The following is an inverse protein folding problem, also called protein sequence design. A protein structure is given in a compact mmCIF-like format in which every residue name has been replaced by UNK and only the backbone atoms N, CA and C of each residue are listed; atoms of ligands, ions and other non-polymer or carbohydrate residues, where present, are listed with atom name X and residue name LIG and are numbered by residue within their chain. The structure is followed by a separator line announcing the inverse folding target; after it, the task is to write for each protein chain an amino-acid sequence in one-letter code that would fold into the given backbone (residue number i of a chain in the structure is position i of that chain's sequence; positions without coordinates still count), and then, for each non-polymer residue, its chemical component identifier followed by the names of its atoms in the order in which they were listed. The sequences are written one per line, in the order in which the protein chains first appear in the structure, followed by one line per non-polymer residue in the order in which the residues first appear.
data_IF_176756071041
#
_entry.id   IF_176756071041
#
_cell.length_a   1.000
_cell.length_b   1.000
_cell.length_c   1.000
_cell.angle_alpha   90.00
_cell.angle_beta   90.00
_cell.angle_gamma   90.00
#
_symmetry.space_group_name_H-M   'P 1'
#
loop_
_entity.id
_entity.type
_entity.pdbx_description
1 polymer ?
#
# COMPACT_ATOMS: atom_id res chain seq x y z
N UNK A 1 20.18 38.26 -27.70
CA UNK A 1 19.21 38.25 -26.36
C UNK A 1 19.62 36.52 -25.98
N UNK A 2 20.53 36.20 -25.27
CA UNK A 2 20.98 35.15 -24.66
C UNK A 2 20.57 34.35 -23.07
N UNK A 3 19.39 33.77 -22.97
CA UNK A 3 19.30 33.84 -21.95
C UNK A 3 20.78 32.09 -21.82
N UNK A 4 20.93 32.61 -20.49
CA UNK A 4 21.83 30.99 -19.76
C UNK A 4 20.58 30.11 -19.25
N UNK A 5 21.20 29.24 -19.78
CA UNK A 5 20.30 27.68 -18.81
C UNK A 5 21.43 27.43 -17.17
N UNK A 6 20.72 27.75 -16.36
CA UNK A 6 20.93 27.55 -15.18
C UNK A 6 21.18 25.79 -14.86
N UNK A 7 22.56 25.63 -14.44
CA UNK A 7 23.04 24.18 -14.07
C UNK A 7 22.21 24.52 -12.56
N UNK A 8 20.92 23.32 -12.48
CA UNK A 8 20.99 23.49 -11.25
C UNK A 8 21.12 21.82 -10.48
N UNK A 9 22.38 22.25 -10.07
CA UNK A 9 23.53 21.09 -9.13
C UNK A 9 22.44 20.86 -7.67
N UNK A 10 22.32 19.26 -7.95
CA UNK A 10 21.37 19.07 -6.93
C UNK A 10 22.87 18.07 -6.14
N UNK A 11 23.05 18.96 -5.01
CA UNK A 11 24.25 18.06 -4.27
C UNK A 11 23.65 17.00 -3.07
N UNK A 12 23.88 15.55 -3.76
CA UNK A 12 23.59 14.48 -2.75
C UNK A 12 25.02 14.22 -1.85
N UNK A 13 24.57 15.23 -0.58
CA UNK A 13 25.25 14.22 0.82
C UNK A 13 23.90 13.23 1.01
N UNK A 14 24.29 12.39 0.62
CA UNK A 14 25.11 11.32 0.96
C UNK A 14 24.90 10.26 2.39
N UNK A 15 24.40 9.24 1.91
CA UNK A 15 24.00 7.71 2.40
C UNK A 15 24.28 6.69 0.78
N UNK A 16 25.40 6.16 0.70
CA UNK A 16 25.26 5.20 -0.06
C UNK A 16 24.61 3.97 0.50
N UNK A 17 23.58 3.82 0.35
CA UNK A 17 23.11 2.40 1.08
C UNK A 17 23.28 1.57 -0.47
N UNK A 18 24.30 0.73 -0.13
CA UNK A 18 24.55 -0.05 -0.64
C UNK A 18 23.52 -1.30 -0.78
N UNK A 19 22.61 -0.76 -1.83
CA UNK A 19 21.44 -1.54 -2.28
C UNK A 19 22.15 -2.53 -3.57
N UNK A 20 21.25 -4.09 -3.25
CA UNK A 20 21.25 -4.86 -4.42
C UNK A 20 21.10 -4.17 -5.75
N UNK A 21 20.91 -5.18 -6.86
CA UNK A 21 20.77 -4.82 -8.22
C UNK A 21 19.59 -5.63 -8.65
N UNK A 22 18.63 -5.23 -9.13
CA UNK A 22 18.21 -6.08 -9.38
C UNK A 22 18.17 -6.05 -11.06
N UNK A 23 17.94 -7.62 -12.16
CA UNK A 23 18.29 -7.35 -13.60
C UNK A 23 16.81 -8.28 -14.01
N UNK A 24 16.84 -6.84 -15.26
CA UNK A 24 15.86 -6.79 -16.09
C UNK A 24 15.76 -7.05 -17.53
N UNK A 25 15.57 -8.10 -17.41
CA UNK A 25 15.66 -8.46 -19.05
C UNK A 25 14.27 -7.57 -19.83
N UNK A 26 14.83 -7.52 -20.77
CA UNK A 26 13.88 -6.92 -22.18
C UNK A 26 13.98 -7.34 -23.44
N UNK A 27 12.49 -7.96 -24.03
CA UNK A 27 11.78 -8.63 -25.26
C UNK A 27 13.12 -8.02 -26.09
N UNK A 28 13.83 -7.04 -26.41
CA UNK A 28 14.73 -6.47 -27.30
C UNK A 28 15.92 -7.33 -26.94
N UNK A 29 15.94 -8.51 -26.16
CA UNK A 29 17.60 -8.85 -25.48
C UNK A 29 18.36 -7.85 -24.42
N UNK A 30 18.09 -6.79 -24.60
CA UNK A 30 18.87 -6.11 -23.53
C UNK A 30 19.00 -6.78 -22.35
N UNK A 31 20.16 -6.56 -21.18
CA UNK A 31 19.65 -6.64 -19.91
C UNK A 31 19.92 -5.15 -19.09
N UNK A 32 18.88 -5.22 -18.27
CA UNK A 32 19.51 -4.04 -17.55
C UNK A 32 19.78 -3.98 -16.01
N UNK A 33 20.62 -3.81 -15.45
CA UNK A 33 21.07 -3.63 -14.04
C UNK A 33 21.32 -2.55 -13.70
N UNK A 34 19.78 -2.15 -12.22
CA UNK A 34 20.36 -1.02 -11.68
C UNK A 34 18.66 -1.17 -10.79
N UNK A 35 18.92 -0.69 -9.42
CA UNK A 35 17.64 -0.50 -8.05
C UNK A 35 16.53 -0.40 -9.10
N UNK A 36 15.37 -0.58 -8.96
CA UNK A 36 14.54 -0.61 -9.25
C UNK A 36 13.51 0.59 -8.15
N UNK A 37 13.16 1.80 -8.12
CA UNK A 37 13.03 2.87 -7.55
C UNK A 37 11.16 3.50 -7.53
N UNK A 38 11.04 2.87 -8.68
CA UNK A 38 9.47 3.07 -8.01
C UNK A 38 8.78 1.62 -9.32
N UNK A 39 7.46 1.03 -9.22
CA UNK A 39 6.92 -0.01 -10.11
C UNK A 39 5.37 0.20 -9.88
N UNK A 40 5.14 1.14 -11.14
CA UNK A 40 4.14 1.41 -11.36
C UNK A 40 3.04 0.24 -12.13
N UNK A 41 1.63 0.41 -12.18
CA UNK A 41 0.38 -1.02 -12.87
C UNK A 41 1.13 -1.04 -14.44
N UNK A 42 1.76 0.10 -15.21
CA UNK A 42 2.33 -0.03 -16.55
C UNK A 42 3.74 0.24 -17.00
N UNK A 43 4.79 -0.02 -15.62
CA UNK A 43 6.37 0.33 -16.17
C UNK A 43 7.09 0.27 -14.66
N UNK A 44 8.07 0.14 -14.69
CA UNK A 44 9.27 -0.47 -13.59
C UNK A 44 10.61 1.29 -13.74
N UNK A 45 10.39 1.84 -12.59
CA UNK A 45 11.81 3.08 -13.01
C UNK A 45 12.88 2.58 -11.96
N UNK A 46 14.07 2.30 -13.02
CA UNK A 46 15.19 1.95 -12.58
C UNK A 46 16.32 2.43 -12.42
N UNK A 47 17.21 2.85 -11.40
CA UNK A 47 18.51 3.33 -11.63
C UNK A 47 19.98 3.13 -12.55
N UNK A 48 19.44 3.15 -13.44
CA UNK A 48 21.37 2.99 -14.51
C UNK A 48 22.31 3.37 -13.60
N UNK A 49 23.30 3.26 -12.53
CA UNK A 49 23.89 4.13 -11.76
C UNK A 49 23.45 5.03 -11.23
N UNK A 50 23.35 6.46 -11.69
CA UNK A 50 23.33 7.49 -11.31
C UNK A 50 21.82 7.93 -11.93
N UNK A 51 21.52 7.90 -13.30
CA UNK A 51 20.41 8.07 -13.92
C UNK A 51 19.44 6.98 -13.84
N UNK A 52 18.08 7.54 -13.12
CA UNK A 52 16.85 7.24 -13.25
C UNK A 52 15.79 7.17 -14.89
N UNK A 53 15.87 5.75 -15.12
CA UNK A 53 15.41 5.00 -16.64
C UNK A 53 13.97 4.53 -16.30
N UNK A 54 12.88 4.56 -17.31
CA UNK A 54 11.79 4.02 -17.15
C UNK A 54 11.57 3.09 -18.29
N UNK A 55 10.83 1.45 -17.93
CA UNK A 55 10.96 0.47 -18.59
C UNK A 55 9.18 0.51 -18.56
N UNK A 56 8.17 -0.03 -19.78
CA UNK A 56 7.22 -0.09 -19.96
C UNK A 56 7.09 -1.53 -19.55
N UNK A 57 5.98 -2.37 -19.12
CA UNK A 57 5.73 -3.78 -19.27
C UNK A 57 5.31 -4.37 -20.53
N UNK A 58 5.57 -4.13 -21.76
CA UNK A 58 5.29 -4.20 -23.06
C UNK A 58 6.67 -4.60 -23.44
N UNK A 59 7.55 -3.76 -22.59
CA UNK A 59 9.31 -3.78 -22.96
C UNK A 59 9.52 -5.00 -22.24
N UNK A 60 9.05 -5.53 -21.20
CA UNK A 60 9.76 -5.84 -19.85
C UNK A 60 9.31 -7.58 -20.84
N UNK A 61 10.80 -8.78 -20.26
CA UNK A 61 10.62 -9.87 -20.63
C UNK A 61 10.17 -10.56 -19.20
N UNK A 62 11.31 -10.01 -18.33
CA UNK A 62 10.81 -10.92 -16.74
C UNK A 62 11.90 -9.80 -16.38
N UNK A 63 11.28 -9.59 -14.68
CA UNK A 63 12.57 -9.12 -13.68
C UNK A 63 13.34 -10.18 -12.85
N UNK A 64 13.98 -10.60 -12.97
CA UNK A 64 14.81 -11.34 -11.55
C UNK A 64 15.49 -10.32 -10.52
N UNK A 65 14.95 -10.50 -9.64
CA UNK A 65 15.42 -9.72 -8.09
C UNK A 65 16.20 -10.78 -7.40
N UNK A 66 17.31 -10.10 -7.15
CA UNK A 66 18.76 -10.95 -6.46
C UNK A 66 18.12 -11.54 -5.17
N UNK A 67 18.26 -12.89 -4.70
CA UNK A 67 17.27 -13.80 -3.94
C UNK A 67 17.72 -13.49 -2.69
N UNK A 68 18.37 -12.29 -2.24
CA UNK A 68 18.54 -11.60 -0.55
C UNK A 68 18.13 -10.36 -0.90
N UNK A 69 16.87 -9.77 -0.34
CA UNK A 69 15.95 -8.63 0.37
C UNK A 69 15.23 -8.40 -1.17
N UNK A 70 14.14 -9.00 -1.27
CA UNK A 70 12.85 -8.49 -1.47
C UNK A 70 12.04 -9.59 -0.80
N UNK A 71 12.10 -8.95 0.33
CA UNK A 71 10.41 -10.09 0.99
C UNK A 71 9.48 -9.61 0.86
N UNK A 72 8.83 -9.94 0.10
CA UNK A 72 7.53 -10.06 -0.11
C UNK A 72 6.66 -10.95 0.71
N UNK A 73 7.36 -11.37 2.18
CA UNK A 73 6.34 -11.87 3.04
C UNK A 73 5.40 -11.53 3.26
N UNK A 74 4.16 -11.53 3.31
CA UNK A 74 3.54 -11.70 4.43
C UNK A 74 3.93 -11.17 5.68
N UNK A 75 3.37 -10.50 6.37
CA UNK A 75 3.59 -10.17 8.09
C UNK A 75 4.33 -9.62 8.85
N UNK A 76 4.97 -8.59 8.00
CA UNK A 76 6.15 -7.81 8.86
C UNK A 76 5.61 -6.15 8.99
N UNK A 77 4.79 -5.72 9.46
CA UNK A 77 4.55 -4.32 10.62
C UNK A 77 5.68 -3.08 9.81
N UNK A 78 5.30 -2.04 9.30
CA UNK A 78 6.01 -1.05 9.12
C UNK A 78 5.89 -0.22 9.74
N UNK A 79 5.20 -0.45 11.06
CA UNK A 79 5.62 0.34 12.37
C UNK A 79 6.64 -0.01 13.55
N UNK A 80 6.92 0.53 13.44
CA UNK A 80 7.86 0.08 14.94
C UNK A 80 6.73 0.81 16.35
N UNK A 81 6.76 -0.59 16.69
CA UNK A 81 5.90 -0.68 17.95
C UNK A 81 6.77 0.05 18.79
N UNK A 82 7.68 0.72 19.15
CA UNK A 82 8.23 1.09 20.49
C UNK A 82 8.09 2.81 20.07
N UNK A 83 7.52 3.29 18.87
CA UNK A 83 7.69 5.10 18.43
C UNK A 83 6.29 5.22 19.50
N UNK A 84 5.76 4.39 20.17
CA UNK A 84 4.12 4.99 20.88
C UNK A 84 5.12 5.20 22.14
N UNK A 85 4.95 6.03 22.96
CA UNK A 85 4.92 6.03 24.59
C UNK A 85 4.64 6.13 25.20
N UNK A 86 2.92 6.07 24.84
CA UNK A 86 1.66 6.09 25.66
C UNK A 86 1.14 4.41 25.20
N UNK A 87 1.64 3.89 24.63
CA UNK A 87 0.85 2.53 24.34
C UNK A 87 2.30 1.22 24.22
N UNK A 88 1.61 0.32 25.01
CA UNK A 88 2.94 -0.70 24.63
C UNK A 88 3.04 -1.55 23.49
N UNK A 89 3.91 -1.95 23.26
CA UNK A 89 4.44 -2.87 21.62
C UNK A 89 3.77 -3.96 21.78
N UNK A 90 3.34 -4.35 22.77
CA UNK A 90 2.53 -5.61 22.28
C UNK A 90 0.78 -5.55 22.22
N UNK A 91 0.61 -4.12 22.46
CA UNK A 91 -0.78 -3.42 22.29
C UNK A 91 -1.57 -3.47 20.80
N UNK A 92 0.20 -2.41 20.42
CA UNK A 92 0.49 -1.66 19.25
C UNK A 92 0.18 -3.15 18.50
N UNK A 93 1.17 -4.17 18.22
CA UNK A 93 0.72 -5.23 17.31
C UNK A 93 -0.66 -5.72 17.19
N UNK A 94 -1.11 -5.72 18.33
CA UNK A 94 -2.40 -6.31 18.72
C UNK A 94 -3.36 -5.64 17.87
N UNK A 95 -3.30 -4.38 18.20
CA UNK A 95 -4.51 -3.54 17.35
C UNK A 95 -3.86 -3.29 15.51
N UNK A 96 -2.87 -3.44 15.34
CA UNK A 96 -1.87 -3.59 14.13
C UNK A 96 -2.92 -4.84 13.33
N UNK A 97 -2.16 -6.21 13.79
CA UNK A 97 -2.83 -7.22 13.79
C UNK A 97 -4.51 -7.26 13.02
N UNK A 98 -5.38 -6.75 14.30
CA UNK A 98 -6.79 -6.54 14.29
C UNK A 98 -7.28 -5.58 13.00
N UNK A 99 -6.27 -4.68 12.47
CA UNK A 99 -6.60 -4.25 11.46
C UNK A 99 -6.19 -4.77 10.21
N UNK A 100 -5.78 -5.45 10.31
CA UNK A 100 -5.49 -6.90 9.09
C UNK A 100 -6.53 -8.15 8.73
N UNK A 101 -6.54 -8.71 10.40
CA UNK A 101 -7.74 -9.71 10.51
C UNK A 101 -9.05 -9.49 10.06
N UNK A 102 -9.40 -8.18 10.26
CA UNK A 102 -10.74 -7.74 10.09
C UNK A 102 -10.96 -6.83 8.76
N UNK A 103 -9.90 -6.98 7.62
CA UNK A 103 -9.74 -6.22 6.20
C UNK A 103 -9.95 -4.91 6.74
N UNK A 104 -9.32 -3.75 7.95
CA UNK A 104 -9.20 -2.30 7.76
C UNK A 104 -8.41 -2.11 6.85
N UNK A 105 -7.43 -2.67 6.77
CA UNK A 105 -6.25 -2.52 6.11
C UNK A 105 -6.15 -2.48 4.60
N UNK A 106 -6.67 -4.04 4.18
CA UNK A 106 -7.50 -3.83 2.68
C UNK A 106 -8.86 -2.84 1.81
N UNK A 107 -9.66 -2.48 3.07
CA UNK A 107 -10.40 -1.56 2.95
C UNK A 107 -10.01 -0.20 3.08
N UNK A 108 -8.79 0.01 3.34
CA UNK A 108 -8.25 1.43 3.28
C UNK A 108 -7.32 1.56 1.91
N UNK A 109 -6.49 0.42 2.03
CA UNK A 109 -5.92 0.04 0.27
C UNK A 109 -6.93 0.19 -0.87
N UNK A 110 -7.75 -0.60 -0.69
CA UNK A 110 -8.83 -0.22 -1.88
C UNK A 110 -9.38 0.88 -1.98
N UNK A 111 -10.01 1.90 -1.07
CA UNK A 111 -10.65 3.04 -0.99
C UNK A 111 -9.34 4.41 -1.18
N UNK A 112 -8.14 3.91 -1.23
CA UNK A 112 -7.08 4.64 -1.73
C UNK A 112 -6.53 4.53 -3.06
N UNK A 113 -6.45 3.15 -3.98
CA UNK A 113 -6.68 2.68 -5.08
C UNK A 113 -7.79 3.59 -5.90
N UNK A 114 -8.89 3.43 -5.57
CA UNK A 114 -9.94 4.01 -6.07
C UNK A 114 -9.91 5.28 -6.05
N UNK A 115 -9.88 6.09 -5.72
CA UNK A 115 -9.29 7.84 -5.44
C UNK A 115 -8.74 7.98 -6.23
N UNK A 116 -7.10 7.23 -6.22
CA UNK A 116 -5.65 7.54 -7.24
C UNK A 116 -6.46 7.12 -9.06
N UNK A 117 -7.25 6.25 -9.18
CA UNK A 117 -7.92 5.35 -10.10
C UNK A 117 -9.06 6.44 -10.33
N UNK A 118 -9.66 7.58 -9.79
CA UNK A 118 -10.40 8.65 -10.31
C UNK A 118 -9.43 9.69 -10.58
N UNK A 119 -9.02 10.14 -10.11
CA UNK A 119 -7.55 11.25 -10.68
C UNK A 119 -7.19 11.13 -11.83
N UNK A 120 -7.08 12.19 -12.31
CA UNK A 120 -6.81 12.49 -14.13
C UNK A 120 -4.83 11.77 -13.94
N UNK A 121 -4.75 11.01 -14.94
CA UNK A 121 -3.60 10.08 -15.44
C UNK A 121 -2.40 10.85 -14.87
N UNK A 122 -1.92 12.35 -15.44
CA UNK A 122 -1.30 13.19 -14.97
C UNK A 122 -1.23 13.59 -13.71
N UNK A 123 -1.91 13.14 -12.82
CA UNK A 123 -1.55 13.05 -11.64
C UNK A 123 -1.64 12.36 -10.31
N UNK A 124 -2.00 11.31 -10.99
CA UNK A 124 -1.76 9.74 -10.16
C UNK A 124 -0.98 9.64 -9.34
N UNK A 125 0.45 9.77 -9.94
CA UNK A 125 2.02 10.22 -9.45
C UNK A 125 1.79 10.48 -8.14
N UNK A 126 2.09 12.20 -8.43
CA UNK A 126 1.27 13.22 -7.07
C UNK A 126 0.28 12.40 -6.06
N UNK A 127 -0.58 11.88 -6.25
CA UNK A 127 -1.56 11.36 -5.46
C UNK A 127 -1.10 9.94 -4.55
N UNK A 128 -0.26 8.90 -5.71
CA UNK A 128 0.65 7.90 -5.25
C UNK A 128 1.65 8.61 -4.09
N UNK A 129 2.27 9.50 -3.85
CA UNK A 129 3.04 10.07 -3.20
C UNK A 129 2.41 10.36 -2.16
N UNK A 130 1.21 11.00 -2.03
CA UNK A 130 0.37 11.42 -0.63
C UNK A 130 0.11 10.60 -0.05
N UNK A 131 -0.32 9.36 -0.27
CA UNK A 131 -0.99 8.30 0.03
C UNK A 131 -0.08 7.17 1.23
N UNK A 132 0.12 7.34 2.23
CA UNK A 132 0.93 6.12 3.35
C UNK A 132 0.06 5.38 4.15
N UNK A 133 -0.88 4.32 4.14
CA UNK A 133 -1.61 3.67 4.77
C UNK A 133 -0.86 3.33 6.03
N UNK A 134 0.52 3.61 6.57
CA UNK A 134 1.01 3.16 7.70
C UNK A 134 0.87 4.31 8.52
N UNK A 135 1.18 5.48 7.84
CA UNK A 135 1.32 6.98 8.02
C UNK A 135 -0.36 7.08 8.95
N UNK A 136 -1.62 6.39 8.24
CA UNK A 136 -3.48 6.38 8.89
C UNK A 136 -3.19 5.49 9.92
N UNK A 137 -2.66 4.53 9.57
CA UNK A 137 -2.90 3.28 10.63
C UNK A 137 -1.67 3.89 12.31
N UNK A 138 -0.78 4.79 11.93
CA UNK A 138 0.21 5.56 13.44
C UNK A 138 -1.30 6.24 13.89
N UNK A 139 -1.49 6.53 13.70
CA UNK A 139 -2.72 8.13 14.05
C UNK A 139 -4.15 6.98 14.89
N UNK A 140 -4.63 5.95 14.17
CA UNK A 140 -5.39 5.00 14.65
C UNK A 140 -5.34 4.34 15.71
N UNK A 141 -4.03 4.30 16.08
CA UNK A 141 -3.84 3.49 16.72
C UNK A 141 -3.63 3.76 18.27
N UNK A 142 -3.43 5.01 18.73
CA UNK A 142 -4.62 5.39 20.38
C UNK A 142 -5.48 5.79 20.33
N UNK A 143 -6.65 5.84 19.33
CA UNK A 143 -7.58 5.61 18.94
C UNK A 143 -8.67 3.89 19.58
N UNK A 144 -7.68 3.06 19.13
CA UNK A 144 -7.81 1.66 19.30
C UNK A 144 -7.30 1.15 20.89
N UNK A 145 -6.43 2.10 21.18
CA UNK A 145 -5.56 1.82 22.59
C UNK A 145 -6.64 2.04 23.59
N UNK A 146 -7.66 3.24 23.25
CA UNK A 146 -8.53 4.14 24.52
C UNK A 146 -9.67 3.48 24.79
N UNK A 147 -10.00 2.25 23.36
CA UNK A 147 -11.65 1.68 23.40
C UNK A 147 -11.33 0.12 23.65
N UNK A 148 -10.16 -0.70 23.71
CA UNK A 148 -9.66 -1.80 23.78
C UNK A 148 -8.61 -2.32 24.74
N UNK A 149 -9.05 -3.41 25.95
CA UNK A 149 -8.13 -3.98 26.68
C UNK A 149 -7.34 -4.52 25.43
N UNK A 150 -6.31 -5.20 25.72
CA UNK A 150 -5.03 -6.66 25.23
C UNK A 150 -6.00 -7.77 25.05
N UNK A 151 -6.58 -8.19 26.15
CA UNK A 151 -7.60 -9.48 26.06
C UNK A 151 -8.53 -9.19 24.98
N UNK A 152 -9.24 -8.12 24.87
CA UNK A 152 -10.26 -8.16 24.02
C UNK A 152 -10.02 -7.75 22.56
N UNK A 153 -8.30 -7.24 22.25
CA UNK A 153 -7.84 -7.56 20.99
C UNK A 153 -7.77 -9.00 20.28
N UNK A 154 -7.23 -9.63 21.44
CA UNK A 154 -6.93 -11.14 21.29
C UNK A 154 -8.09 -11.87 21.17
N UNK A 155 -8.98 -11.43 21.82
CA UNK A 155 -10.55 -12.49 21.85
C UNK A 155 -10.69 -12.36 20.01
N UNK A 156 -10.68 -11.05 19.75
CA UNK A 156 -11.07 -10.18 18.18
C UNK A 156 -10.40 -10.58 17.38
N UNK A 157 -9.33 -10.78 17.98
CA UNK A 157 -8.13 -11.47 16.50
C UNK A 157 -8.64 -12.98 16.35
N UNK A 158 -8.80 -13.68 17.22
CA UNK A 158 -8.90 -14.81 17.53
C UNK A 158 -10.65 -15.53 16.84
N UNK A 159 -11.39 -14.57 17.03
CA UNK A 159 -12.61 -14.23 15.82
C UNK A 159 -12.16 -14.52 14.48
N UNK A 160 -11.57 -13.28 14.33
CA UNK A 160 -11.42 -12.99 12.59
C UNK A 160 -11.04 -13.74 12.30
N UNK A 161 -10.21 -14.32 12.94
CA UNK A 161 -9.24 -15.60 12.27
C UNK A 161 -9.98 -17.06 11.85
N UNK A 162 -11.07 -17.05 13.03
CA UNK A 162 -11.90 -18.13 12.97
C UNK A 162 -12.10 -17.91 11.36
N UNK A 163 -12.78 -19.87 11.06
CA UNK A 163 -13.91 -19.22 9.79
C UNK A 163 -15.06 -18.63 9.97
N UNK A 164 -15.98 -18.46 10.42
CA UNK A 164 -16.89 -17.86 10.57
C UNK A 164 -16.57 -16.24 10.62
N UNK A 165 -15.45 -15.95 11.28
CA UNK A 165 -14.67 -14.72 11.42
C UNK A 165 -14.25 -14.20 9.60
N UNK A 166 -13.73 -15.19 9.37
CA UNK A 166 -12.89 -14.54 7.81
C UNK A 166 -14.28 -14.73 6.63
N UNK A 167 -15.40 -15.82 7.32
CA UNK A 167 -16.57 -15.50 6.19
C UNK A 167 -17.31 -14.16 6.42
N UNK A 168 -17.48 -14.12 7.36
CA UNK A 168 -17.93 -12.41 7.97
C UNK A 168 -17.02 -11.42 7.16
N UNK A 169 -15.85 -10.93 7.39
CA UNK A 169 -15.07 -10.46 5.99
C UNK A 169 -15.13 -10.30 4.93
N UNK A 170 -15.03 -11.59 4.44
CA UNK A 170 -15.24 -11.84 2.78
C UNK A 170 -16.78 -11.40 2.56
N UNK A 171 -17.92 -11.70 3.31
CA UNK A 171 -19.16 -11.66 2.76
C UNK A 171 -19.55 -10.15 3.02
N UNK A 172 -19.00 -9.68 3.90
CA UNK A 172 -20.14 -8.15 4.53
C UNK A 172 -19.67 -7.34 3.60
N UNK A 173 -18.81 -7.11 2.60
CA UNK A 173 -19.03 -6.07 1.17
C UNK A 173 -19.91 -6.19 0.31
N UNK A 174 -20.33 -7.78 0.19
CA UNK A 174 -21.62 -8.37 -0.94
C UNK A 174 -22.60 -8.35 -0.24
N UNK A 175 -23.09 -8.37 0.98
CA UNK A 175 -24.31 -7.87 1.82
C UNK A 175 -24.14 -6.52 1.88
N UNK A 176 -23.38 -6.04 2.02
CA UNK A 176 -23.88 -4.01 2.09
C UNK A 176 -24.32 -3.66 0.67
N UNK A 177 -23.67 -4.81 -0.24
CA UNK A 177 -24.01 -4.13 -1.74
C UNK A 177 -25.48 -4.46 -1.74
N UNK A 178 -26.02 -6.15 -1.53
CA UNK A 178 -27.57 -6.23 -1.56
C UNK A 178 -28.14 -5.16 -0.73
N UNK A 179 -27.82 -5.32 0.53
CA UNK A 179 -28.36 -4.00 1.10
C UNK A 179 -29.01 -3.13 0.35
N UNK A 180 -28.15 -2.45 -0.31
CA UNK A 180 -28.30 -0.97 -0.63
C UNK A 180 -29.42 -1.01 -2.02
N UNK A 181 -29.31 -2.55 -2.84
CA UNK A 181 -29.91 -2.57 -3.52
C UNK A 181 -31.58 -2.90 -3.29
N UNK A 182 -31.92 -3.52 -2.33
CA UNK A 182 -32.95 -3.39 -1.41
C UNK A 182 -33.33 -2.33 -0.98
N UNK A 183 -32.68 -1.74 -0.71
CA UNK A 183 -33.21 -0.26 0.13
C UNK A 183 -33.51 0.68 -1.63
N UNK A 184 -32.59 0.79 -2.61
CA UNK A 184 -33.42 1.52 -3.95
C UNK A 184 -34.56 0.78 -4.34
N UNK A 185 -34.86 -0.55 -4.19
CA UNK A 185 -36.04 -0.54 -5.20
C UNK A 185 -37.00 -0.61 -3.69
N UNK A 186 -36.84 -0.60 -2.53
CA UNK A 186 -37.99 -0.14 -1.89
C UNK A 186 -38.62 0.85 -2.41
N UNK A 187 -37.57 2.24 -2.75
CA UNK A 187 -37.95 3.58 -2.76
C UNK A 187 -38.67 4.01 -3.73
N UNK A 188 -38.19 2.94 -5.10
CA UNK A 188 -38.60 2.94 -6.07
C UNK A 188 -40.38 2.59 -6.72
N UNK A 189 -40.00 1.22 -5.71
CA UNK A 189 -41.79 0.74 -5.46
C UNK A 189 -42.94 1.95 -4.65
N UNK A 190 -42.33 2.95 -4.12
CA UNK A 190 -42.90 3.50 -2.93
C UNK A 190 -43.16 4.80 -3.84
N UNK A 191 -42.21 5.56 -4.63
CA UNK A 191 -42.68 6.45 -5.81
C UNK A 191 -43.23 6.18 -6.70
N UNK A 192 -43.64 5.31 -7.20
CA UNK A 192 -44.31 4.94 -8.45
C UNK A 192 -45.73 5.33 -8.12
N UNK A 193 -45.97 6.19 -9.20
CA UNK A 193 -47.63 6.60 -8.98
C UNK A 193 -48.59 5.44 -9.01
#
# INVERSE_FOLDING_TARGET
MNVKIGLMAIFFSGIAALGFAETIYLKDGRIVKGKIVNEGSYYVIVMEGKMPRRYYNDQILRIEKDEESYDYELDAVHIDPSQFEDVSPEKVNLIITLMEVNGTRQNMQTNIEQIIAQAPLERRPDFEALFDIDEIIKQLIPIYDKYYTQEELKAMIDFYRSAPGKKLVEATPQIMKEALQVSVEYFQQKAAP
#
